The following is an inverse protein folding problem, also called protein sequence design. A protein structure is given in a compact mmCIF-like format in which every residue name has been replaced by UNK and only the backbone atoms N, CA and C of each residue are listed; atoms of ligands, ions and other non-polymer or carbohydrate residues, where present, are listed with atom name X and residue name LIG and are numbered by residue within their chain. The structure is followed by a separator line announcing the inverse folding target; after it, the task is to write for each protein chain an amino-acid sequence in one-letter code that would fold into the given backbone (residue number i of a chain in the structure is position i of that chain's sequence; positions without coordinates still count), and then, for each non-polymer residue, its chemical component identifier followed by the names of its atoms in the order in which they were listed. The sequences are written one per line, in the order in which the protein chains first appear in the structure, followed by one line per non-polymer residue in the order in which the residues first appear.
data_IF_283606728526
#
_entry.id   IF_283606728526
#
_cell.length_a   1.000
_cell.length_b   1.000
_cell.length_c   1.000
_cell.angle_alpha   90.00
_cell.angle_beta   90.00
_cell.angle_gamma   90.00
#
_symmetry.space_group_name_H-M   'P 1'
#
loop_
_entity.id
_entity.type
_entity.pdbx_description
1 polymer ?
#
# COMPACT_ATOMS: atom_id res chain seq x y z
N UNK A 1 23.84 -0.31 75.66
CA UNK A 1 23.79 1.27 75.83
C UNK A 1 22.57 1.88 75.33
N UNK A 2 21.51 1.94 75.91
CA UNK A 2 20.88 3.16 76.72
C UNK A 2 21.25 4.93 75.37
N UNK A 3 20.56 5.51 74.67
CA UNK A 3 19.51 6.03 75.25
C UNK A 3 18.31 6.34 74.06
N UNK A 4 16.87 6.28 73.93
CA UNK A 4 16.32 7.58 74.90
C UNK A 4 16.20 8.75 73.73
N UNK A 5 15.37 9.68 73.08
CA UNK A 5 13.98 10.02 73.40
C UNK A 5 13.32 10.29 72.44
N UNK A 6 12.24 10.41 72.31
CA UNK A 6 10.84 11.21 71.50
C UNK A 6 11.44 12.27 71.82
N UNK A 7 10.78 13.75 70.65
CA UNK A 7 9.75 14.30 70.60
C UNK A 7 9.62 14.97 69.31
N UNK A 8 8.27 15.25 69.05
CA UNK A 8 7.30 15.96 67.87
C UNK A 8 7.76 17.06 67.69
N UNK A 9 7.49 17.00 66.36
CA UNK A 9 6.70 18.92 65.76
C UNK A 9 5.77 18.57 64.89
N UNK A 10 4.40 19.27 65.07
CA UNK A 10 3.19 19.55 63.98
C UNK A 10 3.25 20.54 63.17
N UNK A 11 3.04 20.11 61.68
CA UNK A 11 3.09 21.69 61.41
C UNK A 11 2.47 20.95 59.81
N UNK A 12 1.20 21.72 59.26
CA UNK A 12 0.84 22.49 58.18
C UNK A 12 -0.01 20.94 57.27
N UNK A 13 -1.18 20.86 56.95
CA UNK A 13 -1.88 20.44 55.62
C UNK A 13 -1.65 21.28 54.81
N UNK A 14 -1.04 20.90 53.89
CA UNK A 14 -1.24 21.48 52.72
C UNK A 14 -0.38 21.31 51.80
N UNK A 15 -0.77 20.05 50.85
CA UNK A 15 -0.70 19.75 49.08
C UNK A 15 -1.23 18.36 48.73
N UNK A 16 -2.52 18.23 48.65
CA UNK A 16 -3.14 17.34 47.72
C UNK A 16 -2.65 17.79 46.54
N UNK A 17 -2.16 17.11 45.70
CA UNK A 17 -1.98 16.06 44.36
C UNK A 17 -0.94 15.31 44.11
N UNK A 18 -1.68 14.51 43.74
CA UNK A 18 -1.74 13.26 42.81
C UNK A 18 -2.56 11.79 42.79
N UNK A 19 -3.54 11.39 42.64
CA UNK A 19 -4.24 10.34 42.92
C UNK A 19 -4.03 9.19 41.93
N UNK A 20 -2.65 8.31 41.98
CA UNK A 20 -2.50 7.34 41.00
C UNK A 20 -2.16 6.48 41.93
N UNK A 21 -2.45 5.35 41.60
CA UNK A 21 -2.38 3.95 42.40
C UNK A 21 -0.82 3.61 42.84
N UNK A 22 -0.63 3.24 44.60
CA UNK A 22 0.50 2.92 45.00
C UNK A 22 1.04 2.09 44.30
N UNK A 23 1.18 0.89 43.71
CA UNK A 23 1.39 -0.30 43.10
C UNK A 23 1.23 -0.39 41.80
N UNK A 24 1.02 0.65 41.14
CA UNK A 24 1.07 0.78 39.47
C UNK A 24 1.25 2.30 38.54
N UNK A 25 1.70 2.61 37.49
CA UNK A 25 2.01 3.75 37.43
C UNK A 25 0.52 4.63 37.05
N UNK A 26 0.99 5.97 36.76
CA UNK A 26 -0.01 6.60 36.60
C UNK A 26 -0.36 6.00 35.23
N UNK A 27 -1.79 6.39 34.51
CA UNK A 27 -1.62 6.49 32.70
C UNK A 27 -0.94 7.96 32.89
N UNK A 28 -0.60 7.53 31.01
CA UNK A 28 -0.40 9.15 30.21
C UNK A 28 -1.48 9.55 29.46
N UNK A 29 -2.50 8.47 29.55
CA UNK A 29 -3.69 8.73 28.26
C UNK A 29 -4.98 8.75 30.06
N UNK A 30 -6.02 9.16 29.09
CA UNK A 30 -7.69 9.06 29.88
C UNK A 30 -8.30 7.76 29.77
N UNK A 31 -8.01 7.24 28.57
CA UNK A 31 -8.64 5.79 28.40
C UNK A 31 -9.27 4.50 29.23
N UNK A 32 -9.97 4.86 29.01
CA UNK A 32 -10.50 3.51 30.90
C UNK A 32 -10.92 2.62 29.99
N UNK A 33 -10.16 1.26 30.03
CA UNK A 33 -10.38 -0.05 29.77
C UNK A 33 -11.33 -0.99 30.74
N UNK A 34 -10.98 -0.35 32.04
CA UNK A 34 -11.20 -1.33 33.20
C UNK A 34 -11.54 -0.68 34.29
N UNK A 35 -12.78 -0.76 35.34
CA UNK A 35 -12.95 0.00 36.77
C UNK A 35 -13.43 -1.32 37.69
N UNK A 36 -12.98 -1.18 38.82
CA UNK A 36 -13.18 -1.67 39.73
C UNK A 36 -13.52 -0.91 40.99
N UNK A 37 -13.21 -1.32 42.12
CA UNK A 37 -13.33 -0.65 43.64
C UNK A 37 -12.44 0.10 44.03
N UNK A 38 -10.60 0.11 43.05
CA UNK A 38 -9.75 0.77 43.50
C UNK A 38 -10.11 1.93 42.76
N UNK A 39 -10.41 1.70 41.25
CA UNK A 39 -10.56 3.28 40.62
C UNK A 39 -10.90 2.77 38.87
N UNK A 40 -10.43 3.61 38.19
CA UNK A 40 -10.20 3.38 36.57
C UNK A 40 -8.70 2.66 36.15
N UNK A 41 -8.95 2.08 35.17
CA UNK A 41 -7.19 1.41 34.73
C UNK A 41 -7.47 1.84 33.51
N UNK A 42 -6.31 1.88 32.68
CA UNK A 42 -5.69 1.98 31.45
C UNK A 42 -4.27 1.01 31.17
N UNK A 43 -4.13 0.99 30.08
CA UNK A 43 -3.20 -0.11 29.68
C UNK A 43 -2.29 0.65 28.43
N UNK A 44 -0.44 1.03 28.76
CA UNK A 44 -0.06 1.32 27.86
C UNK A 44 1.44 0.90 27.79
N UNK A 45 1.86 0.72 26.64
CA UNK A 45 3.00 -0.08 26.33
C UNK A 45 3.00 -1.79 26.91
N UNK A 46 1.56 -2.51 27.11
CA UNK A 46 1.27 -3.49 27.37
C UNK A 46 1.68 -3.68 28.98
N UNK A 47 1.51 -2.69 29.78
CA UNK A 47 1.41 -2.75 31.11
C UNK A 47 0.28 -2.01 31.71
N UNK A 48 -0.30 -2.38 32.55
CA UNK A 48 -1.35 -1.72 33.65
C UNK A 48 -0.97 -0.35 34.19
N UNK A 49 -2.21 0.73 33.68
CA UNK A 49 -1.63 1.79 35.24
C UNK A 49 -3.30 2.34 34.97
N UNK A 50 -2.69 3.21 36.17
CA UNK A 50 -4.29 3.23 36.62
C UNK A 50 -4.25 5.09 36.22
N UNK A 51 -5.98 5.49 36.32
CA UNK A 51 -6.65 6.52 35.78
C UNK A 51 -6.56 7.99 36.71
N UNK A 52 -5.58 8.82 36.57
CA UNK A 52 -5.67 9.98 37.28
C UNK A 52 -7.14 10.72 37.15
N UNK A 53 -8.13 10.92 37.91
CA UNK A 53 -9.22 11.29 38.39
C UNK A 53 -9.26 12.45 37.97
N UNK A 54 -7.97 13.51 39.20
CA UNK A 54 -8.16 14.77 39.37
C UNK A 54 -7.96 15.46 37.63
N UNK A 55 -6.45 15.03 36.91
CA UNK A 55 -6.56 15.13 35.69
C UNK A 55 -7.35 14.65 34.50
N UNK A 56 -8.19 13.83 34.64
CA UNK A 56 -9.39 13.33 33.35
C UNK A 56 -10.54 13.50 34.00
N UNK A 57 -10.43 13.98 35.27
CA UNK A 57 -12.65 14.66 35.80
C UNK A 57 -12.68 15.74 36.29
N UNK A 58 -11.20 16.66 36.49
CA UNK A 58 -11.33 17.76 36.97
C UNK A 58 -11.50 19.68 35.74
N UNK A 59 -12.70 19.51 36.08
CA UNK A 59 -13.12 20.65 35.40
C UNK A 59 -12.19 21.82 34.74
N UNK A 60 -12.40 21.68 33.49
CA UNK A 60 -11.57 23.03 32.66
C UNK A 60 -11.59 22.41 31.03
N UNK A 61 -12.64 21.56 30.79
CA UNK A 61 -12.84 20.76 29.13
C UNK A 61 -11.71 21.30 28.08
N UNK A 62 -10.14 21.12 27.88
CA UNK A 62 -9.04 20.62 27.20
C UNK A 62 -7.90 20.60 27.58
N UNK A 63 -6.94 20.10 27.02
CA UNK A 63 -5.71 19.98 27.53
C UNK A 63 -5.03 21.26 27.66
N UNK A 64 -4.00 21.47 29.06
CA UNK A 64 -3.51 22.44 29.25
C UNK A 64 -2.50 23.03 28.41
N UNK A 65 -2.21 22.29 27.54
CA UNK A 65 -0.67 22.08 26.61
C UNK A 65 -1.86 22.85 25.27
N UNK A 66 -2.89 23.37 25.24
CA UNK A 66 -3.35 24.46 24.22
C UNK A 66 -3.53 26.21 25.04
N UNK A 67 -3.08 25.57 26.12
CA UNK A 67 -3.20 27.14 26.97
C UNK A 67 -1.88 27.59 27.61
N UNK A 68 -0.75 26.75 27.42
CA UNK A 68 0.44 26.66 27.03
C UNK A 68 0.90 27.70 26.02
N UNK A 69 0.31 27.05 24.91
CA UNK A 69 0.19 27.57 23.36
C UNK A 69 -0.70 28.86 22.95
N UNK A 70 -1.22 29.45 24.29
CA UNK A 70 -1.90 30.75 23.83
C UNK A 70 -3.29 30.41 23.70
N UNK A 71 -3.78 29.43 23.33
CA UNK A 71 -4.96 28.57 23.33
C UNK A 71 -6.09 28.72 24.21
N UNK A 72 -7.11 28.86 23.83
CA UNK A 72 -8.38 28.54 24.98
C UNK A 72 -8.95 27.36 24.35
N UNK A 73 -10.29 26.92 25.27
CA UNK A 73 -10.52 25.27 25.16
C UNK A 73 -11.84 26.24 24.59
N UNK A 74 -12.18 25.17 23.27
CA UNK A 74 -13.28 25.44 22.68
C UNK A 74 -14.49 25.04 23.71
N UNK A 75 -16.37 25.68 23.35
CA UNK A 75 -16.94 25.37 24.00
C UNK A 75 -17.59 24.06 24.51
N UNK A 76 -18.12 23.51 25.72
CA UNK A 76 -18.22 21.87 26.37
C UNK A 76 -19.27 21.33 25.27
N UNK A 77 -19.94 21.23 24.70
CA UNK A 77 -20.35 21.05 23.30
C UNK A 77 -20.30 21.27 22.00
N UNK A 78 -18.98 21.74 21.47
CA UNK A 78 -18.10 21.89 20.41
C UNK A 78 -17.48 20.77 20.11
N UNK A 79 -17.84 19.46 19.70
CA UNK A 79 -16.94 18.37 18.83
C UNK A 79 -16.65 18.05 17.97
N UNK A 80 -16.36 19.58 17.51
CA UNK A 80 -15.99 19.31 15.94
C UNK A 80 -14.88 19.43 15.37
N UNK A 81 -14.06 17.97 15.38
CA UNK A 81 -12.45 18.13 15.25
C UNK A 81 -12.00 18.70 13.67
N UNK A 82 -11.52 19.55 13.64
CA UNK A 82 -11.08 20.47 12.27
C UNK A 82 -9.38 19.93 12.14
N UNK A 83 -8.66 19.90 12.89
CA UNK A 83 -7.10 19.53 13.31
C UNK A 83 -6.74 18.83 14.36
N UNK A 84 -5.89 17.83 14.44
CA UNK A 84 -5.25 16.54 15.69
C UNK A 84 -3.59 16.95 15.24
N UNK A 85 -3.04 17.17 16.25
CA UNK A 85 -1.80 17.25 16.34
C UNK A 85 -1.27 16.16 17.73
N UNK A 86 0.57 16.53 18.02
CA UNK A 86 0.85 16.56 19.46
C UNK A 86 0.22 16.81 20.32
N UNK A 87 -0.54 18.03 20.44
CA UNK A 87 -1.15 18.83 21.59
C UNK A 87 -2.55 18.34 21.97
N UNK A 88 -3.11 17.75 21.11
CA UNK A 88 -4.28 17.00 20.95
C UNK A 88 -5.44 17.48 19.97
N UNK A 89 -6.87 17.44 19.99
CA UNK A 89 -7.93 17.45 19.22
C UNK A 89 -8.43 19.39 18.74
N UNK A 90 -8.18 19.85 17.98
CA UNK A 90 -8.56 20.94 17.61
C UNK A 90 -9.77 21.36 17.03
N UNK A 91 -10.83 22.59 17.75
CA UNK A 91 -11.74 23.22 16.69
C UNK A 91 -12.06 24.49 16.25
N UNK A 92 -12.76 25.16 15.77
CA UNK A 92 -12.59 26.35 15.64
C UNK A 92 -14.46 27.02 16.03
N UNK A 93 -14.09 28.05 17.25
CA UNK A 93 -15.10 28.92 17.69
C UNK A 93 -14.76 30.48 17.07
N UNK A 94 -16.33 31.33 16.57
CA UNK A 94 -15.94 32.51 16.31
C UNK A 94 -14.59 32.91 15.59
N UNK A 95 -14.15 31.96 14.55
CA UNK A 95 -13.54 32.40 13.69
C UNK A 95 -11.76 31.73 14.66
N UNK A 96 -11.81 31.75 15.86
CA UNK A 96 -10.55 31.39 16.45
C UNK A 96 -10.52 29.87 16.46
N UNK A 97 -8.79 29.48 16.86
CA UNK A 97 -8.61 28.29 17.18
C UNK A 97 -8.84 27.56 18.50
N UNK A 98 -9.35 26.78 19.28
CA UNK A 98 -9.28 26.27 20.23
C UNK A 98 -9.48 24.73 20.47
N UNK A 99 -8.88 24.46 21.61
CA UNK A 99 -8.83 23.00 21.91
C UNK A 99 -9.92 22.41 22.34
N UNK A 100 -9.93 21.29 21.96
CA UNK A 100 -11.39 20.31 21.85
C UNK A 100 -11.40 19.66 23.44
N UNK A 101 -12.42 19.30 24.21
CA UNK A 101 -12.23 18.52 25.21
C UNK A 101 -12.20 17.24 25.11
N UNK A 102 -11.37 16.45 25.86
CA UNK A 102 -11.58 14.89 26.61
C UNK A 102 -12.31 13.85 25.65
N UNK A 103 -13.64 15.16 26.22
CA UNK A 103 -15.00 13.86 26.12
C UNK A 103 -15.36 13.76 24.48
N UNK A 104 -14.82 14.88 23.44
CA UNK A 104 -15.30 14.68 22.38
C UNK A 104 -14.93 13.38 21.18
N UNK A 105 -14.36 12.32 21.66
CA UNK A 105 -14.15 11.12 22.03
C UNK A 105 -15.40 10.09 21.95
N UNK A 106 -15.91 10.46 22.69
CA UNK A 106 -16.63 9.23 23.70
C UNK A 106 -18.44 9.31 24.14
N UNK A 107 -18.69 9.53 22.56
CA UNK A 107 -20.01 9.38 22.30
C UNK A 107 -21.33 8.87 21.30
N UNK A 108 -22.39 8.20 20.87
CA UNK A 108 -23.12 8.05 19.94
C UNK A 108 -24.06 9.06 19.74
N UNK A 109 -23.95 9.40 18.61
CA UNK A 109 -25.20 10.85 18.28
C UNK A 109 -26.96 10.45 18.34
N UNK A 110 -26.86 11.34 19.44
CA UNK A 110 -28.63 10.66 20.40
C UNK A 110 -29.26 11.86 19.28
N UNK A 111 -30.25 11.30 18.18
CA UNK A 111 -31.28 12.47 17.63
C UNK A 111 -32.42 12.64 18.28
N UNK A 112 -32.93 13.50 18.88
CA UNK A 112 -34.21 13.60 19.54
C UNK A 112 -35.04 14.06 18.03
N UNK A 113 -36.12 13.38 17.58
CA UNK A 113 -36.85 13.85 16.56
C UNK A 113 -38.39 14.05 17.28
N UNK A 114 -38.77 15.51 17.57
CA UNK A 114 -40.00 16.12 17.93
C UNK A 114 -40.49 15.94 16.37
N UNK A 115 -41.87 15.51 16.23
CA UNK A 115 -42.38 14.82 15.09
C UNK A 115 -43.86 16.20 15.05
N UNK A 116 -43.19 16.86 14.33
CA UNK A 116 -44.06 18.02 13.57
C UNK A 116 -44.58 17.50 11.86
N UNK A 117 -45.81 17.11 11.40
CA UNK A 117 -45.76 16.95 10.08
C UNK A 117 -46.04 18.15 9.33
N UNK A 118 -45.27 17.86 8.18
CA UNK A 118 -45.79 18.77 7.40
C UNK A 118 -44.71 18.03 5.47
N UNK A 119 -45.90 18.22 4.98
CA UNK A 119 -45.80 17.07 3.93
C UNK A 119 -45.04 17.99 2.74
N UNK A 120 -43.38 17.26 2.72
CA UNK A 120 -42.59 17.89 1.52
C UNK A 120 -41.80 16.67 1.04
N UNK A 121 -42.33 16.37 -0.17
CA UNK A 121 -42.00 15.73 -1.28
C UNK A 121 -40.42 15.70 -1.42
N UNK A 122 -39.56 15.45 -0.77
CA UNK A 122 -38.10 15.40 -1.12
C UNK A 122 -37.74 14.16 -0.77
N UNK A 123 -36.94 13.85 -2.39
CA UNK A 123 -36.25 12.56 -2.95
C UNK A 123 -35.04 12.26 -2.19
N UNK A 124 -34.89 11.47 -1.48
CA UNK A 124 -33.82 10.72 -0.24
C UNK A 124 -32.87 10.19 -1.74
N UNK A 125 -31.86 10.95 -1.88
CA UNK A 125 -30.71 10.08 -2.94
C UNK A 125 -29.84 10.10 -1.50
N UNK A 126 -30.23 8.04 -1.45
CA UNK A 126 -28.98 7.54 -0.57
C UNK A 126 -27.83 7.66 -0.80
N UNK A 127 -26.89 7.80 -0.31
CA UNK A 127 -25.48 7.52 -0.53
C UNK A 127 -24.92 6.15 -1.16
N UNK A 128 -24.64 6.03 -2.45
CA UNK A 128 -24.28 4.27 -2.60
C UNK A 128 -23.46 3.91 -1.27
N UNK A 129 -23.59 2.42 -0.80
CA UNK A 129 -22.42 1.55 -0.17
C UNK A 129 -21.48 1.09 -1.24
N UNK A 130 -20.18 0.91 -1.26
CA UNK A 130 -19.33 0.69 -2.35
C UNK A 130 -19.85 -0.33 -3.44
N UNK A 131 -20.02 0.25 -4.56
CA UNK A 131 -20.39 -0.42 -6.01
C UNK A 131 -19.49 -0.75 -6.95
N UNK A 132 -18.46 -0.92 -6.88
CA UNK A 132 -17.41 -0.91 -8.05
C UNK A 132 -16.10 -2.13 -6.85
N UNK A 133 -16.24 -3.67 -8.29
CA UNK A 133 -14.76 -4.51 -7.89
C UNK A 133 -13.80 -3.66 -8.18
N UNK A 134 -13.86 -2.91 -9.22
CA UNK A 134 -12.70 -1.97 -9.65
C UNK A 134 -12.41 -0.76 -8.91
N UNK A 135 -11.53 -1.40 -7.88
CA UNK A 135 -10.73 -0.31 -6.80
C UNK A 135 -10.00 0.89 -7.66
N UNK A 136 -9.47 0.88 -8.65
CA UNK A 136 -8.82 1.62 -9.42
C UNK A 136 -10.13 2.92 -9.24
N UNK A 137 -11.56 2.68 -9.90
CA UNK A 137 -12.18 4.06 -10.06
C UNK A 137 -12.40 4.94 -9.26
N UNK A 138 -11.69 4.53 -7.71
CA UNK A 138 -11.35 5.57 -6.67
C UNK A 138 -9.91 6.11 -6.31
N UNK A 139 -9.89 7.23 -6.23
CA UNK A 139 -8.28 7.92 -6.17
C UNK A 139 -7.60 6.95 -5.91
N UNK A 140 -6.66 7.26 -6.88
CA UNK A 140 -5.33 6.26 -6.27
C UNK A 140 -4.29 7.07 -5.04
N UNK A 141 -3.91 6.10 -3.89
CA UNK A 141 -2.74 6.56 -3.60
C UNK A 141 -1.15 6.96 -4.10
N UNK A 142 -0.88 7.75 -3.71
CA UNK A 142 0.59 8.25 -4.42
C UNK A 142 1.36 8.43 -2.96
N UNK A 143 2.71 7.38 -3.24
CA UNK A 143 3.03 7.09 -2.13
C UNK A 143 4.28 7.91 -1.97
N UNK A 144 5.06 7.74 -0.29
CA UNK A 144 6.11 8.86 -0.20
C UNK A 144 7.18 8.54 -0.66
N UNK A 145 7.61 6.81 -0.95
CA UNK A 145 8.84 6.45 -1.07
C UNK A 145 8.90 6.94 -2.27
N UNK A 146 7.88 6.29 -3.61
CA UNK A 146 8.33 7.32 -4.93
C UNK A 146 8.56 8.83 -5.40
N UNK A 147 7.62 9.45 -4.56
CA UNK A 147 7.96 10.56 -4.39
C UNK A 147 9.64 11.69 -4.22
N UNK A 148 9.34 10.86 -3.06
CA UNK A 148 11.21 11.02 -2.13
C UNK A 148 12.04 10.46 -3.46
N UNK A 149 11.45 9.54 -3.95
CA UNK A 149 12.49 9.11 -5.17
C UNK A 149 12.85 9.80 -5.93
N UNK A 150 11.75 10.98 -6.43
CA UNK A 150 11.66 11.57 -7.71
C UNK A 150 12.14 12.88 -7.42
N UNK A 151 12.66 13.31 -5.79
CA UNK A 151 13.16 14.76 -4.84
C UNK A 151 14.24 14.80 -5.85
N UNK A 152 14.96 13.48 -5.54
CA UNK A 152 16.37 13.33 -5.34
C UNK A 152 16.68 13.95 -6.69
N UNK A 153 15.78 13.50 -7.95
CA UNK A 153 16.02 14.12 -9.58
C UNK A 153 15.31 15.64 -9.22
N UNK A 154 14.53 15.77 -9.03
CA UNK A 154 14.06 17.23 -9.35
C UNK A 154 15.19 17.99 -8.80
N UNK A 155 16.07 18.01 -7.65
CA UNK A 155 17.20 18.63 -6.73
C UNK A 155 18.48 18.57 -8.22
N UNK A 156 18.80 17.56 -8.99
CA UNK A 156 19.53 17.82 -9.69
C UNK A 156 18.98 18.23 -11.81
N UNK A 157 18.21 18.43 -11.28
CA UNK A 157 17.31 18.95 -12.48
C UNK A 157 16.85 20.54 -12.79
N UNK A 158 17.38 21.31 -14.24
CA UNK A 158 16.51 22.49 -13.71
C UNK A 158 16.00 22.88 -15.09
N UNK A 159 14.97 23.51 -15.05
CA UNK A 159 14.30 24.14 -16.48
C UNK A 159 13.05 23.40 -16.83
N UNK A 160 12.79 23.41 -18.01
CA UNK A 160 11.57 22.26 -18.23
C UNK A 160 11.60 21.17 -17.52
N UNK A 161 12.66 20.47 -17.58
CA UNK A 161 13.12 19.20 -16.63
C UNK A 161 12.38 19.05 -15.44
N UNK A 162 13.14 19.90 -14.78
CA UNK A 162 12.59 19.47 -13.43
C UNK A 162 10.99 20.34 -13.16
N UNK A 163 10.59 20.93 -14.06
CA UNK A 163 8.93 21.19 -13.83
C UNK A 163 8.25 20.12 -13.97
N UNK A 164 8.83 19.20 -15.19
CA UNK A 164 8.19 18.08 -15.93
C UNK A 164 8.13 16.67 -14.67
N UNK A 165 9.37 16.56 -13.71
CA UNK A 165 9.63 15.56 -12.76
C UNK A 165 8.84 16.09 -11.67
N UNK A 166 8.82 17.74 -11.48
CA UNK A 166 7.39 17.91 -10.11
C UNK A 166 6.23 17.46 -10.52
N UNK A 167 5.72 17.13 -11.31
CA UNK A 167 4.57 16.98 -11.97
C UNK A 167 4.80 14.98 -11.86
N UNK A 168 5.56 14.75 -12.57
CA UNK A 168 5.38 12.65 -12.31
C UNK A 168 5.75 12.61 -10.71
N UNK A 169 6.26 13.67 -9.91
CA UNK A 169 6.12 12.76 -8.48
C UNK A 169 4.81 12.94 -7.58
N UNK A 170 3.63 13.43 -8.36
CA UNK A 170 2.54 12.97 -7.91
C UNK A 170 1.52 11.74 -8.81
N UNK A 171 2.68 11.06 -9.59
CA UNK A 171 1.74 10.51 -10.21
C UNK A 171 1.74 8.77 -9.09
N UNK A 172 0.52 8.32 -9.05
CA UNK A 172 0.41 6.77 -8.13
C UNK A 172 1.08 5.85 -9.26
N UNK A 173 1.99 5.17 -8.21
CA UNK A 173 3.07 3.86 -8.21
C UNK A 173 2.73 2.72 -7.38
N UNK A 174 2.83 1.94 -7.54
CA UNK A 174 2.75 0.65 -7.19
C UNK A 174 3.59 0.73 -5.64
N UNK A 175 3.67 0.02 -4.92
CA UNK A 175 4.54 0.17 -3.43
C UNK A 175 4.81 -1.55 -3.57
N UNK A 176 5.96 -1.94 -3.79
CA UNK A 176 6.81 -3.13 -3.66
C UNK A 176 7.02 -3.67 -2.35
N UNK A 177 6.51 -4.97 -2.48
CA UNK A 177 6.98 -5.47 -1.00
C UNK A 177 7.63 -7.01 -1.61
N UNK A 178 9.09 -6.33 -1.94
CA UNK A 178 10.25 -7.34 -2.28
C UNK A 178 11.74 -7.81 -1.72
N UNK A 179 10.98 -7.63 -0.17
CA UNK A 179 12.59 -8.34 0.83
C UNK A 179 11.82 -8.41 2.04
N UNK A 180 12.39 -8.90 3.19
CA UNK A 180 11.40 -9.41 4.35
C UNK A 180 10.98 -8.66 5.21
N UNK A 181 11.71 -7.36 5.19
CA UNK A 181 11.17 -6.37 5.97
C UNK A 181 10.23 -5.81 5.52
N UNK A 182 9.75 -5.75 4.16
CA UNK A 182 8.61 -5.38 4.05
C UNK A 182 7.28 -4.91 4.51
N UNK A 183 6.92 -6.30 5.11
CA UNK A 183 5.74 -6.49 6.03
C UNK A 183 5.89 -5.30 7.03
N UNK A 184 6.53 -4.54 7.54
CA UNK A 184 7.16 -3.77 8.65
C UNK A 184 6.42 -2.13 7.63
N UNK A 185 6.45 -2.25 6.33
CA UNK A 185 5.90 -0.52 5.64
C UNK A 185 4.83 -0.77 5.41
N UNK A 186 3.62 -1.70 5.51
CA UNK A 186 2.49 -2.25 4.85
C UNK A 186 1.26 -1.08 6.14
N UNK A 187 1.64 -0.82 7.11
CA UNK A 187 0.94 0.09 7.86
C UNK A 187 1.33 1.53 7.68
N UNK A 188 2.36 1.63 7.62
CA UNK A 188 2.71 3.23 7.17
C UNK A 188 2.02 3.47 5.83
N UNK A 189 2.05 2.81 4.57
CA UNK A 189 1.36 3.17 3.29
C UNK A 189 -0.34 3.10 3.92
N UNK A 190 -0.93 2.20 4.54
CA UNK A 190 -2.04 2.05 4.83
C UNK A 190 -3.04 3.29 5.57
N UNK A 191 -1.73 3.84 6.79
CA UNK A 191 -2.00 4.64 7.13
C UNK A 191 -1.92 6.38 6.33
N UNK A 192 -1.34 6.44 5.47
CA UNK A 192 -1.13 7.64 4.85
C UNK A 192 -1.92 7.58 3.68
N UNK A 193 -2.29 6.84 3.23
CA UNK A 193 -3.42 6.40 1.89
C UNK A 193 -5.03 7.02 2.52
N UNK A 194 -4.94 6.94 3.51
CA UNK A 194 -6.36 7.24 4.07
C UNK A 194 -7.13 6.08 3.19
N UNK A 195 -8.09 6.75 2.81
CA UNK A 195 -9.86 6.50 1.68
C UNK A 195 -8.98 5.86 0.55
N UNK A 196 -7.72 6.18 -0.45
CA UNK A 196 -7.28 5.99 -1.80
C UNK A 196 -6.94 4.11 -1.98
N UNK A 197 -7.33 4.06 -2.87
CA UNK A 197 -6.34 2.73 -3.56
C UNK A 197 -5.27 2.72 -3.10
N UNK A 198 -4.42 2.40 -2.74
CA UNK A 198 -3.43 0.68 -2.55
C UNK A 198 -2.88 0.06 -3.43
N UNK A 199 -2.04 0.59 -3.84
CA UNK A 199 -1.74 -0.84 -5.07
C UNK A 199 -0.36 -1.57 -4.50
N UNK A 200 -0.54 -2.74 -3.76
CA UNK A 200 0.92 -3.20 -3.85
C UNK A 200 1.44 -4.31 -4.60
N UNK A 201 2.58 -5.07 -4.73
CA UNK A 201 2.99 -5.79 -5.51
C UNK A 201 3.89 -6.88 -4.34
N UNK A 202 3.28 -7.90 -4.43
CA UNK A 202 4.06 -9.13 -3.59
C UNK A 202 5.17 -9.13 -4.43
N UNK A 203 6.44 -9.78 -3.71
CA UNK A 203 7.53 -9.98 -5.34
C UNK A 203 8.10 -10.88 -4.13
N UNK A 204 8.08 -11.97 -2.96
CA UNK A 204 8.66 -12.54 -2.30
C UNK A 204 8.94 -13.58 -2.23
N UNK A 205 8.49 -14.83 -3.29
CA UNK A 205 8.29 -16.02 -3.63
C UNK A 205 9.58 -16.33 -3.50
N UNK A 206 9.70 -17.77 -3.05
CA UNK A 206 11.24 -18.34 -2.81
C UNK A 206 11.54 -18.54 -4.27
N UNK A 207 13.17 -18.42 -3.92
CA UNK A 207 13.82 -18.40 -5.17
C UNK A 207 13.52 -18.05 -6.34
N UNK A 208 13.25 -16.41 -5.97
CA UNK A 208 12.46 -15.83 -7.41
C UNK A 208 12.99 -15.85 -8.15
N UNK A 209 14.41 -15.83 -8.97
CA UNK A 209 15.10 -15.95 -10.06
C UNK A 209 15.93 -17.54 -10.29
N UNK A 210 14.33 -18.13 -10.70
CA UNK A 210 15.28 -19.56 -11.05
C UNK A 210 16.00 -19.27 -12.46
N UNK A 211 15.79 -17.91 -13.50
CA UNK A 211 16.10 -17.60 -14.75
C UNK A 211 17.24 -16.52 -15.03
N UNK A 212 17.07 -15.88 -13.79
CA UNK A 212 17.91 -14.65 -14.20
C UNK A 212 18.87 -14.62 -12.45
N UNK A 213 19.72 -13.19 -12.36
CA UNK A 213 21.08 -13.13 -11.73
C UNK A 213 20.54 -11.78 -10.88
N UNK A 214 19.98 -10.73 -12.21
CA UNK A 214 19.22 -9.45 -11.16
C UNK A 214 18.66 -9.47 -10.04
N UNK A 215 17.45 -10.03 -10.30
CA UNK A 215 16.38 -9.61 -9.30
C UNK A 215 16.17 -10.95 -8.14
N UNK A 216 17.45 -11.81 -7.62
CA UNK A 216 17.88 -12.65 -6.40
C UNK A 216 17.53 -12.20 -5.00
N UNK A 217 16.28 -12.85 -4.77
CA UNK A 217 15.53 -12.61 -3.33
C UNK A 217 14.77 -13.16 -3.33
N UNK A 218 13.69 -13.45 -2.24
CA UNK A 218 12.67 -13.92 -2.36
C UNK A 218 12.96 -15.14 -0.83
N UNK A 219 11.94 -15.37 0.09
CA UNK A 219 12.04 -15.96 0.74
C UNK A 219 13.07 -17.64 0.57
N UNK A 220 13.39 -18.17 1.62
CA UNK A 220 14.55 -19.13 1.90
C UNK A 220 13.66 -20.28 1.56
N UNK A 221 12.09 -20.50 1.93
CA UNK A 221 11.30 -21.69 2.04
C UNK A 221 9.94 -21.29 1.93
N UNK A 222 8.95 -22.11 1.31
CA UNK A 222 7.43 -22.12 1.52
C UNK A 222 6.70 -21.99 2.55
N UNK A 223 7.74 -22.11 3.91
CA UNK A 223 7.02 -21.67 4.96
C UNK A 223 7.06 -20.38 5.52
N UNK A 224 8.48 -19.98 5.41
CA UNK A 224 8.66 -18.38 5.35
C UNK A 224 7.87 -17.47 4.15
N UNK A 225 7.68 -17.76 3.29
CA UNK A 225 6.79 -17.40 1.77
C UNK A 225 5.26 -16.88 3.05
N UNK A 226 4.55 -18.26 3.10
CA UNK A 226 3.73 -18.05 4.01
C UNK A 226 3.75 -17.11 5.61
N UNK A 227 4.67 -17.62 5.86
CA UNK A 227 4.86 -16.29 7.37
C UNK A 227 4.74 -14.87 6.83
N UNK A 228 5.52 -14.58 5.80
CA UNK A 228 5.19 -13.43 5.10
C UNK A 228 3.62 -12.99 4.19
N UNK A 229 3.11 -13.94 3.73
CA UNK A 229 1.48 -13.41 3.69
C UNK A 229 0.65 -13.56 4.59
N UNK A 230 1.03 -14.03 5.36
CA UNK A 230 0.15 -14.20 6.87
C UNK A 230 0.29 -12.94 7.39
N UNK A 231 1.74 -12.51 7.86
CA UNK A 231 1.52 -11.05 8.12
C UNK A 231 0.66 -9.85 7.71
N UNK A 232 1.16 -10.14 6.23
CA UNK A 232 0.44 -8.89 5.43
C UNK A 232 -1.26 -8.99 5.67
N UNK A 233 -1.59 -10.09 5.72
CA UNK A 233 -2.67 -10.74 5.59
C UNK A 233 -3.77 -9.66 6.82
N UNK A 234 -2.74 -10.00 8.25
CA UNK A 234 -3.20 -9.71 9.32
C UNK A 234 -3.00 -8.38 9.88
N UNK A 235 -1.84 -7.68 8.95
CA UNK A 235 -2.49 -6.27 8.95
C UNK A 235 -3.32 -6.00 7.98
N UNK A 236 -3.51 -6.63 6.88
CA UNK A 236 -4.74 -5.67 6.10
C UNK A 236 -5.94 -5.80 6.70
N UNK A 237 -5.95 -6.95 7.41
CA UNK A 237 -7.14 -7.25 8.39
C UNK A 237 -7.42 -5.79 9.05
N UNK A 238 -6.54 -5.19 9.88
CA UNK A 238 -7.20 -4.38 10.27
C UNK A 238 -7.24 -2.75 9.92
N UNK A 239 -7.49 -2.85 8.69
CA UNK A 239 -7.70 -1.64 8.14
C UNK A 239 -9.07 -2.33 6.99
N UNK A 240 -10.16 -2.32 7.57
CA UNK A 240 -11.02 -2.64 6.89
C UNK A 240 -11.90 -1.55 6.14
N UNK A 241 -11.63 -0.50 6.24
CA UNK A 241 -11.81 0.81 5.32
C UNK A 241 -10.94 1.28 4.30
N UNK A 242 -9.94 0.63 3.84
CA UNK A 242 -9.30 0.69 2.77
C UNK A 242 -9.60 0.10 1.79
N UNK A 243 -9.02 0.04 0.70
CA UNK A 243 -8.97 0.02 -0.43
C UNK A 243 -7.95 -0.58 -0.77
N UNK A 244 -7.41 -2.12 -1.28
CA UNK A 244 -6.08 -2.32 -1.49
C UNK A 244 -6.17 -3.01 -2.60
N UNK A 245 -5.19 -3.31 -3.48
CA UNK A 245 -5.15 -4.24 -4.77
C UNK A 245 -3.63 -4.48 -4.49
N UNK A 246 -4.02 -5.94 -4.73
CA UNK A 246 -2.80 -6.79 -4.43
C UNK A 246 -2.18 -7.31 -5.73
N UNK A 247 -1.17 -7.27 -6.22
CA UNK A 247 -0.82 -7.66 -7.54
C UNK A 247 0.47 -8.80 -6.79
N UNK A 248 0.22 -9.91 -7.61
CA UNK A 248 0.85 -11.41 -7.14
C UNK A 248 2.12 -11.95 -7.97
N UNK A 249 3.56 -11.68 -7.57
CA UNK A 249 4.67 -12.32 -7.89
C UNK A 249 4.96 -12.15 -9.50
N UNK A 250 4.87 -10.91 -10.10
CA UNK A 250 6.03 -10.73 -11.48
C UNK A 250 6.37 -12.12 -11.54
N UNK A 251 7.00 -12.19 -12.98
CA UNK A 251 7.52 -13.01 -13.47
C UNK A 251 7.38 -14.48 -13.10
N UNK A 252 6.90 -14.68 -12.27
CA UNK A 252 6.63 -16.37 -11.58
C UNK A 252 5.90 -17.04 -12.74
N UNK A 253 4.20 -16.74 -13.61
CA UNK A 253 3.87 -17.67 -14.11
C UNK A 253 4.90 -17.50 -15.58
N UNK A 254 4.99 -16.31 -16.06
CA UNK A 254 6.03 -16.46 -17.47
C UNK A 254 7.07 -17.50 -17.48
N UNK A 255 7.64 -18.00 -15.79
CA UNK A 255 8.74 -19.05 -15.89
C UNK A 255 8.50 -20.41 -15.86
N UNK A 256 7.14 -20.65 -14.78
CA UNK A 256 6.62 -21.91 -14.73
C UNK A 256 5.61 -22.27 -16.36
N UNK A 257 5.37 -21.19 -17.24
CA UNK A 257 4.83 -21.76 -18.57
C UNK A 257 6.11 -21.91 -19.55
N UNK A 258 7.36 -21.24 -19.94
CA UNK A 258 8.67 -21.79 -20.56
C UNK A 258 9.58 -21.59 -19.66
N UNK A 259 10.39 -21.84 -18.50
CA UNK A 259 11.23 -22.44 -18.02
C UNK A 259 11.74 -23.84 -18.61
N UNK A 260 12.72 -24.30 -18.82
CA UNK A 260 12.93 -25.61 -19.08
C UNK A 260 13.63 -26.05 -18.58
N UNK A 261 15.21 -25.41 -17.66
CA UNK A 261 15.98 -25.65 -16.82
C UNK A 261 15.88 -26.27 -15.83
N UNK A 262 16.63 -27.27 -14.87
CA UNK A 262 16.46 -27.87 -13.92
C UNK A 262 15.88 -27.20 -12.79
N UNK A 263 16.65 -26.41 -12.56
CA UNK A 263 16.48 -25.35 -11.25
C UNK A 263 14.95 -24.73 -11.40
N UNK A 264 14.43 -24.00 -12.19
CA UNK A 264 13.24 -24.30 -12.10
C UNK A 264 12.44 -25.26 -11.93
N UNK A 265 12.41 -26.33 -13.02
CA UNK A 265 11.69 -27.90 -12.60
C UNK A 265 11.61 -28.26 -11.27
N UNK A 266 12.50 -27.79 -10.20
CA UNK A 266 12.64 -28.54 -8.83
C UNK A 266 11.44 -27.18 -8.38
N UNK A 267 11.87 -25.88 -8.57
CA UNK A 267 11.06 -25.11 -7.63
C UNK A 267 9.74 -24.70 -7.89
N UNK A 268 9.50 -25.24 -9.59
CA UNK A 268 7.82 -25.11 -9.79
C UNK A 268 6.64 -25.21 -9.17
N UNK A 269 6.75 -26.52 -8.54
CA UNK A 269 6.21 -27.27 -7.51
C UNK A 269 5.36 -26.31 -6.33
N UNK A 270 6.53 -25.83 -5.67
CA UNK A 270 7.14 -24.52 -4.65
C UNK A 270 6.02 -23.45 -5.31
N UNK A 271 6.18 -23.11 -6.40
CA UNK A 271 5.85 -21.80 -6.93
C UNK A 271 4.76 -21.82 -7.38
N UNK A 272 3.90 -22.62 -7.30
CA UNK A 272 2.53 -23.00 -8.00
C UNK A 272 1.55 -23.35 -6.37
N UNK A 273 2.14 -23.69 -5.09
CA UNK A 273 1.70 -23.81 -3.95
C UNK A 273 1.72 -22.34 -3.11
N UNK A 274 3.17 -21.57 -3.38
CA UNK A 274 3.25 -19.98 -3.24
C UNK A 274 2.21 -19.20 -3.47
N UNK A 275 1.37 -19.12 -4.76
CA UNK A 275 0.86 -18.29 -5.36
C UNK A 275 -0.97 -19.06 -5.14
N UNK A 276 -1.09 -20.10 -4.61
CA UNK A 276 -1.88 -20.82 -5.00
C UNK A 276 -2.62 -20.33 -2.77
N UNK A 277 -1.49 -20.17 -2.40
CA UNK A 277 -1.48 -19.76 -1.16
C UNK A 277 -1.93 -18.40 -0.95
N UNK A 278 -0.71 -17.46 -1.16
CA UNK A 278 -1.44 -16.41 -1.42
C UNK A 278 -2.76 -15.43 -1.98
N UNK A 279 -2.97 -16.07 -2.95
CA UNK A 279 -4.04 -16.40 -3.44
C UNK A 279 -5.44 -16.68 -2.18
N UNK A 280 -5.41 -17.72 -1.58
CA UNK A 280 -6.09 -18.11 -0.26
C UNK A 280 -6.55 -17.14 1.03
N UNK A 281 -5.30 -16.35 0.90
CA UNK A 281 -5.51 -15.41 2.01
C UNK A 281 -5.79 -14.11 1.40
N UNK A 282 -5.18 -13.36 0.32
CA UNK A 282 -5.90 -12.13 -0.24
C UNK A 282 -7.27 -11.80 -0.91
N UNK A 283 -7.43 -13.22 -1.29
CA UNK A 283 -8.36 -13.50 -2.48
C UNK A 283 -9.43 -13.81 -1.23
N UNK A 284 -9.27 -13.47 -0.02
CA UNK A 284 -10.86 -13.53 0.98
C UNK A 284 -11.51 -12.38 1.56
N UNK A 285 -10.33 -11.58 1.49
CA UNK A 285 -10.24 -9.89 2.19
C UNK A 285 -10.94 -9.20 1.48
N UNK A 286 -12.57 -8.71 2.02
CA UNK A 286 -13.45 -8.32 0.92
C UNK A 286 -13.05 -6.75 0.60
N UNK A 287 -12.15 -6.00 1.83
CA UNK A 287 -11.25 -4.83 0.96
C UNK A 287 -10.08 -4.84 -0.20
N UNK A 288 -9.66 -6.30 -0.47
CA UNK A 288 -8.45 -6.80 -1.59
C UNK A 288 -9.06 -7.20 -2.74
N UNK A 289 -8.42 -6.74 -3.88
CA UNK A 289 -8.73 -7.09 -5.03
C UNK A 289 -7.26 -7.70 -5.74
N UNK A 290 -7.28 -8.95 -5.95
CA UNK A 290 -6.22 -9.80 -6.25
C UNK A 290 -6.32 -9.98 -7.83
N UNK A 291 -4.65 -9.31 -8.68
CA UNK A 291 -4.41 -9.97 -9.57
C UNK A 291 -3.24 -10.05 -9.51
N UNK A 292 -3.35 -11.77 -10.45
CA UNK A 292 -2.40 -12.40 -10.31
C UNK A 292 -1.50 -12.06 -11.61
N UNK A 293 -0.03 -11.97 -11.77
CA UNK A 293 0.79 -11.46 -13.02
C UNK A 293 0.95 -12.72 -13.99
N UNK A 294 0.51 -12.74 -15.05
CA UNK A 294 0.95 -13.09 -16.41
C UNK A 294 2.24 -12.93 -17.42
N UNK A 295 3.00 -12.16 -16.87
CA UNK A 295 4.39 -11.82 -18.04
C UNK A 295 3.49 -10.88 -18.80
N UNK A 296 3.75 -10.64 -20.29
CA UNK A 296 3.30 -9.54 -21.03
C UNK A 296 3.09 -10.60 -22.45
N UNK A 297 2.64 -10.09 -23.55
CA UNK A 297 2.55 -10.56 -24.83
C UNK A 297 3.23 -11.24 -25.73
N UNK A 298 4.77 -10.82 -25.56
CA UNK A 298 5.61 -10.71 -26.54
C UNK A 298 6.79 -12.07 -25.85
N UNK A 299 5.76 -12.46 -24.49
CA UNK A 299 6.62 -13.93 -23.57
C UNK A 299 5.21 -14.77 -23.75
N UNK A 300 4.08 -14.60 -23.52
CA UNK A 300 3.31 -15.59 -23.34
C UNK A 300 2.15 -15.72 -24.09
N UNK A 301 1.83 -14.77 -25.15
CA UNK A 301 0.82 -14.70 -26.35
C UNK A 301 0.93 -16.00 -27.03
N UNK A 302 2.04 -16.60 -27.36
CA UNK A 302 2.43 -17.68 -28.01
C UNK A 302 1.85 -18.88 -27.22
N UNK A 303 1.40 -18.45 -26.35
CA UNK A 303 1.24 -19.69 -24.93
C UNK A 303 0.51 -19.69 -23.89
N UNK A 304 -1.21 -18.89 -24.56
CA UNK A 304 -1.86 -18.32 -23.73
C UNK A 304 -2.54 -19.71 -23.54
N UNK A 305 -3.21 -20.29 -24.12
CA UNK A 305 -3.63 -21.78 -23.40
C UNK A 305 -2.87 -22.92 -22.30
N UNK A 306 -1.44 -23.03 -22.58
CA UNK A 306 -0.98 -23.57 -21.48
C UNK A 306 -0.54 -22.28 -19.92
N UNK A 307 -0.20 -21.14 -20.23
CA UNK A 307 -0.49 -19.90 -19.44
C UNK A 307 -1.97 -19.89 -18.45
N UNK A 308 -3.33 -19.89 -19.54
CA UNK A 308 -4.17 -20.52 -18.91
C UNK A 308 -4.67 -22.06 -18.18
N UNK A 309 -3.46 -23.12 -18.63
CA UNK A 309 -3.73 -24.55 -17.68
C UNK A 309 -3.35 -24.19 -16.43
N UNK A 310 -1.88 -23.19 -16.50
CA UNK A 310 -0.96 -23.36 -15.14
C UNK A 310 -1.48 -22.19 -13.83
N UNK A 311 -2.68 -21.19 -14.61
CA UNK A 311 -3.60 -20.64 -13.62
C UNK A 311 -4.63 -21.27 -13.14
N UNK A 312 -5.32 -22.12 -13.99
CA UNK A 312 -6.26 -22.90 -13.38
C UNK A 312 -6.05 -23.47 -12.45
N UNK A 313 -4.53 -24.52 -12.68
CA UNK A 313 -4.38 -25.19 -11.46
C UNK A 313 -3.96 -24.55 -10.07
N UNK A 314 -3.84 -23.44 -10.38
CA UNK A 314 -3.29 -22.60 -8.98
C UNK A 314 -4.65 -22.34 -8.38
N UNK A 315 -5.27 -21.12 -9.17
CA UNK A 315 -6.88 -21.13 -8.66
C UNK A 315 -7.47 -22.57 -8.32
N UNK A 316 -7.68 -23.60 -8.49
CA UNK A 316 -8.50 -24.28 -8.14
C UNK A 316 -7.70 -25.17 -6.56
N UNK A 317 -6.42 -25.37 -6.66
CA UNK A 317 -6.13 -25.09 -5.08
C UNK A 317 -5.74 -23.89 -4.35
N UNK A 318 -6.46 -22.68 -4.35
CA UNK A 318 -6.06 -21.60 -3.84
C UNK A 318 -7.61 -21.42 -2.57
N UNK A 319 -8.55 -22.84 -2.44
CA UNK A 319 -9.20 -22.87 -2.03
C UNK A 319 -10.51 -21.83 -2.07
N UNK A 320 -10.70 -21.01 -1.09
CA UNK A 320 -11.84 -19.79 -1.09
C UNK A 320 -11.54 -18.53 -2.10
N UNK A 321 -10.10 -18.43 -1.71
CA UNK A 321 -9.78 -17.31 -2.45
C UNK A 321 -9.97 -16.75 -3.66
N UNK A 322 -10.46 -15.76 -4.15
CA UNK A 322 -10.74 -15.62 -5.78
C UNK A 322 -9.91 -13.89 -6.51
N UNK A 323 -9.83 -14.26 -7.11
CA UNK A 323 -8.77 -13.05 -8.23
C UNK A 323 -9.74 -12.56 -8.69
N UNK A 324 -9.37 -11.16 -8.61
CA UNK A 324 -9.90 -9.98 -9.82
C UNK A 324 -9.84 -10.67 -11.31
N UNK A 325 -8.50 -10.33 -11.58
CA UNK A 325 -8.61 -10.24 -13.10
C UNK A 325 -6.35 -11.07 -12.57
N UNK A 326 -5.94 -10.28 -13.99
CA UNK A 326 -4.69 -10.39 -14.32
C UNK A 326 -3.83 -9.81 -14.21
N UNK A 327 -2.68 -8.94 -14.40
CA UNK A 327 -1.63 -8.32 -14.32
C UNK A 327 -1.09 -8.52 -15.77
N UNK A 328 -0.35 -7.04 -16.49
CA UNK A 328 0.43 -7.59 -17.26
C UNK A 328 1.58 -6.85 -17.69
N UNK A 329 2.91 -6.81 -18.09
CA UNK A 329 3.65 -5.46 -19.12
C UNK A 329 4.26 -5.45 -17.39
N UNK A 330 4.18 -5.89 -16.60
CA UNK A 330 5.36 -5.34 -15.37
C UNK A 330 6.50 -5.36 -15.70
N UNK A 331 7.31 -4.37 -15.31
CA UNK A 331 8.90 -3.65 -15.69
C UNK A 331 8.98 -4.58 -17.29
N UNK A 332 8.03 -4.07 -18.23
CA UNK A 332 8.52 -4.44 -19.53
C UNK A 332 7.83 -3.31 -20.09
N UNK A 333 8.24 -3.24 -21.96
CA UNK A 333 8.02 -2.38 -22.16
C UNK A 333 6.99 -2.18 -23.77
N UNK A 334 5.72 -3.56 -23.51
CA UNK A 334 4.94 -3.58 -24.69
C UNK A 334 3.87 -2.58 -24.85
N UNK A 335 3.83 -2.24 -26.46
CA UNK A 335 2.64 -0.94 -26.50
C UNK A 335 1.59 -2.03 -25.82
N UNK A 336 0.15 -0.99 -25.49
CA UNK A 336 -0.98 -1.31 -24.47
C UNK A 336 -1.87 -2.28 -25.78
N UNK A 337 -1.88 -1.46 -27.09
CA UNK A 337 -2.77 -2.39 -28.42
C UNK A 337 -2.41 -4.17 -28.34
N UNK A 338 -0.64 -3.95 -28.27
CA UNK A 338 -0.48 -5.52 -28.23
C UNK A 338 -0.57 -6.39 -26.86
N UNK A 339 -0.80 -6.10 -25.71
CA UNK A 339 -0.88 -6.44 -24.18
C UNK A 339 -2.41 -6.78 -24.62
N UNK A 340 -3.34 -5.38 -25.22
CA UNK A 340 -4.84 -6.18 -25.43
C UNK A 340 -5.06 -7.00 -26.06
N UNK A 341 -4.56 -7.45 -27.18
CA UNK A 341 -4.41 -8.47 -27.64
C UNK A 341 -3.97 -9.78 -26.77
N UNK A 342 -2.99 -10.02 -26.07
CA UNK A 342 -2.80 -10.61 -25.54
C UNK A 342 -3.86 -10.84 -24.31
N UNK A 343 -4.70 -10.07 -23.63
CA UNK A 343 -5.65 -9.92 -23.45
C UNK A 343 -6.76 -11.08 -23.40
N UNK A 344 -6.89 -10.49 -25.11
CA UNK A 344 -8.26 -11.08 -25.21
C UNK A 344 -7.87 -12.31 -25.48
N UNK A 345 -6.67 -12.89 -25.69
CA UNK A 345 -6.36 -14.47 -26.21
C UNK A 345 -6.22 -15.26 -24.86
N UNK A 346 -5.39 -14.39 -23.58
CA UNK A 346 -5.28 -15.19 -22.58
C UNK A 346 -7.07 -15.64 -22.23
N UNK A 347 -7.80 -14.33 -22.20
CA UNK A 347 -9.27 -14.44 -21.47
C UNK A 347 -9.57 -16.11 -22.06
N UNK A 348 -9.29 -15.17 -23.51
CA UNK A 348 -10.41 -16.73 -24.40
C UNK A 348 -9.79 -17.64 -23.65
N UNK A 349 -8.91 -18.37 -23.22
CA UNK A 349 -8.31 -19.73 -23.18
C UNK A 349 -8.26 -19.59 -21.40
N UNK A 350 -8.12 -19.00 -20.44
CA UNK A 350 -8.75 -18.90 -19.37
C UNK A 350 -10.68 -19.54 -19.13
N UNK A 351 -11.25 -18.87 -20.28
CA UNK A 351 -12.82 -19.19 -20.31
C UNK A 351 -12.49 -20.23 -20.96
N UNK A 352 -11.86 -20.94 -21.45
CA UNK A 352 -12.00 -22.86 -21.70
C UNK A 352 -11.74 -23.55 -20.69
N UNK A 353 -10.78 -22.64 -19.68
CA UNK A 353 -10.76 -23.69 -18.63
C UNK A 353 -11.75 -23.79 -17.28
N UNK A 354 -12.58 -23.17 -17.35
CA UNK A 354 -14.06 -22.29 -16.46
C UNK A 354 -14.03 -21.27 -15.88
N UNK A 355 -12.88 -20.67 -16.60
CA UNK A 355 -12.81 -18.97 -15.22
C UNK A 355 -13.09 -17.71 -16.44
N UNK A 356 -14.61 -17.21 -15.87
CA UNK A 356 -14.88 -16.34 -16.56
C UNK A 356 -14.95 -15.18 -16.09
N UNK A 357 -14.86 -14.00 -16.81
CA UNK A 357 -15.57 -12.73 -16.22
C UNK A 357 -13.79 -12.27 -15.36
N UNK A 358 -12.48 -12.31 -15.90
CA UNK A 358 -11.80 -12.26 -15.69
C UNK A 358 -11.43 -10.87 -16.05
N UNK A 359 -10.47 -9.55 -15.07
CA UNK A 359 -10.41 -8.34 -15.84
C UNK A 359 -8.70 -8.05 -16.05
N UNK A 360 -8.21 -7.16 -16.46
CA UNK A 360 -6.97 -6.97 -16.52
C UNK A 360 -6.20 -5.73 -16.15
N UNK A 361 -5.09 -5.79 -15.87
CA UNK A 361 -4.48 -4.01 -15.79
C UNK A 361 -3.00 -4.68 -16.12
N UNK A 362 -2.78 -3.40 -16.83
CA UNK A 362 -1.44 -3.02 -17.64
C UNK A 362 -0.52 -2.54 -17.38
N UNK A 363 1.31 -2.64 -16.61
CA UNK A 363 1.93 -1.67 -16.28
C UNK A 363 1.69 -0.75 -17.89
N UNK A 364 1.95 0.33 -17.06
CA UNK A 364 2.36 1.91 -18.49
C UNK A 364 3.52 2.53 -17.80
N UNK A 365 4.29 2.09 -16.91
CA UNK A 365 5.54 2.75 -16.42
C UNK A 365 6.44 3.42 -17.76
N UNK A 366 6.56 2.59 -18.39
CA UNK A 366 7.52 2.37 -19.25
C UNK A 366 7.91 2.16 -20.87
N UNK A 367 6.35 2.10 -21.28
CA UNK A 367 5.53 1.85 -22.88
C UNK A 367 5.47 2.74 -23.11
N UNK A 368 5.32 4.29 -23.51
CA UNK A 368 5.44 5.20 -23.77
C UNK A 368 5.93 5.48 -25.05
N UNK A 369 7.10 4.36 -25.41
CA UNK A 369 7.74 4.73 -26.91
C UNK A 369 6.95 3.44 -27.65
N UNK A 370 7.12 3.10 -28.65
CA UNK A 370 6.91 1.70 -29.23
C UNK A 370 8.17 0.99 -29.68
N UNK A 371 9.04 0.57 -28.66
CA UNK A 371 9.99 0.00 -28.53
C UNK A 371 9.94 -1.84 -29.35
N UNK A 372 9.04 -2.12 -29.86
CA UNK A 372 8.83 -3.86 -30.25
C UNK A 372 9.52 -4.49 -31.07
N UNK A 373 9.90 -3.53 -31.69
CA UNK A 373 10.98 -3.60 -32.97
C UNK A 373 12.44 -3.78 -32.19
N UNK A 374 12.58 -3.11 -31.65
CA UNK A 374 14.27 -2.71 -30.83
C UNK A 374 14.15 -4.04 -29.63
N UNK A 375 12.87 -4.47 -29.31
CA UNK A 375 13.07 -5.67 -27.82
C UNK A 375 12.97 -6.75 -28.64
N UNK A 376 12.19 -7.20 -29.79
CA UNK A 376 12.32 -8.06 -30.12
C UNK A 376 13.21 -8.92 -31.06
N UNK A 377 14.78 -7.83 -31.07
CA UNK A 377 16.15 -8.26 -31.17
C UNK A 377 17.05 -9.25 -30.51
N UNK A 378 16.93 -8.48 -29.23
CA UNK A 378 17.82 -8.88 -28.09
C UNK A 378 16.85 -9.46 -27.12
N UNK A 379 15.64 -9.11 -26.70
CA UNK A 379 14.59 -9.40 -25.46
C UNK A 379 15.27 -9.12 -24.48
N UNK A 380 15.89 -7.27 -24.65
CA UNK A 380 16.45 -7.01 -23.51
C UNK A 380 15.56 -6.28 -22.64
N UNK A 381 15.33 -7.11 -21.01
CA UNK A 381 14.35 -6.54 -20.10
C UNK A 381 15.21 -5.63 -19.56
N UNK A 382 16.29 -5.68 -19.24
CA UNK A 382 16.62 -4.82 -18.72
C UNK A 382 17.03 -3.67 -18.80
N UNK A 383 16.95 -2.70 -17.66
CA UNK A 383 16.90 -0.60 -18.22
C UNK A 383 16.94 -0.36 -19.59
N UNK A 384 16.09 -1.17 -20.62
CA UNK A 384 15.78 -1.03 -22.04
C UNK A 384 16.58 0.69 -22.42
N UNK A 385 17.37 1.05 -22.96
CA UNK A 385 17.76 2.48 -23.76
C UNK A 385 16.31 2.35 -24.88
N UNK A 386 16.06 4.19 -24.61
CA UNK A 386 14.68 4.48 -25.55
C UNK A 386 13.50 4.45 -24.93
N UNK A 387 13.36 3.80 -23.78
CA UNK A 387 11.80 3.39 -23.11
C UNK A 387 11.39 5.30 -22.86
N UNK A 388 10.36 4.99 -22.52
CA UNK A 388 9.73 5.92 -22.10
C UNK A 388 8.53 6.34 -20.99
N UNK A 389 7.99 7.54 -20.53
CA UNK A 389 6.89 6.52 -19.41
C UNK A 389 5.66 7.15 -20.36
N UNK A 390 4.74 5.74 -19.84
CA UNK A 390 3.53 5.55 -20.92
C UNK A 390 2.04 6.58 -19.97
N UNK A 391 1.41 5.99 -20.63
CA UNK A 391 -0.06 6.47 -19.87
C UNK A 391 -0.10 6.69 -18.88
N UNK A 392 -0.57 7.30 -18.20
CA UNK A 392 -1.39 7.68 -16.70
C UNK A 392 -1.72 6.70 -16.00
N UNK A 393 -1.61 6.11 -14.88
CA UNK A 393 -2.66 5.30 -14.06
C UNK A 393 -4.19 5.77 -14.90
N UNK A 394 -5.00 5.29 -14.62
CA UNK A 394 -6.53 5.51 -15.27
C UNK A 394 -7.39 4.28 -15.21
N UNK A 395 -8.65 4.27 -14.96
CA UNK A 395 -9.69 3.33 -14.78
C UNK A 395 -9.97 3.65 -15.84
N UNK A 396 -10.84 2.09 -16.58
CA UNK A 396 -11.13 2.19 -17.82
C UNK A 396 -11.13 2.86 -18.86
N UNK A 397 -9.88 2.57 -18.93
CA UNK A 397 -9.31 3.82 -19.95
C UNK A 397 -9.55 4.28 -21.41
N UNK A 398 -9.99 3.06 -21.79
CA UNK A 398 -10.97 2.96 -22.99
C UNK A 398 -11.94 2.06 -23.27
N UNK A 399 -13.07 2.78 -23.90
CA UNK A 399 -14.43 1.70 -24.02
C UNK A 399 -14.05 0.21 -24.89
N UNK A 400 -13.43 0.39 -25.80
CA UNK A 400 -13.18 -0.60 -26.63
C UNK A 400 -12.03 -1.04 -25.79
N UNK A 401 -11.73 -1.52 -24.83
CA UNK A 401 -11.07 -2.32 -24.47
C UNK A 401 -11.40 -3.03 -22.86
N UNK A 402 -12.34 -3.47 -22.94
CA UNK A 402 -14.12 -3.79 -22.00
C UNK A 402 -13.19 -4.67 -20.73
N UNK A 403 -12.19 -5.59 -21.35
CA UNK A 403 -11.52 -6.42 -20.11
C UNK A 403 -10.41 -5.80 -19.56
N UNK A 404 -9.77 -4.54 -20.14
CA UNK A 404 -9.12 -3.52 -19.34
C UNK A 404 -9.92 -2.79 -18.08
N UNK A 405 -9.58 -3.02 -16.63
CA UNK A 405 -9.79 -2.52 -15.33
C UNK A 405 -8.95 -1.21 -15.42
N UNK A 406 -7.69 -0.87 -15.76
CA UNK A 406 -6.93 0.20 -15.60
C UNK A 406 -5.51 0.18 -16.51
N UNK A 407 -5.42 1.40 -16.60
CA UNK A 407 -3.76 1.25 -16.77
C UNK A 407 -2.73 2.00 -15.25
N UNK A 408 -2.02 0.97 -14.64
CA UNK A 408 -1.33 1.60 -13.57
C UNK A 408 0.52 1.69 -13.71
N UNK A 409 0.58 2.01 -13.11
CA UNK A 409 2.66 2.18 -13.14
C UNK A 409 3.05 1.18 -12.07
N UNK A 410 3.16 0.03 -12.30
CA UNK A 410 3.49 -1.18 -11.45
C UNK A 410 4.91 -0.69 -11.31
N UNK A 411 5.83 -1.18 -12.44
CA UNK A 411 7.25 -0.69 -11.93
C UNK A 411 7.30 0.45 -11.59
N UNK A 412 8.23 1.06 -10.72
CA UNK A 412 8.55 2.45 -10.31
C UNK A 412 9.79 2.77 -11.02
N UNK A 413 9.00 3.90 -12.38
CA UNK A 413 9.65 4.20 -13.28
C UNK A 413 10.93 5.37 -12.71
N UNK A 414 11.97 4.88 -13.04
CA UNK A 414 13.78 5.38 -12.18
C UNK A 414 13.95 4.42 -11.61
N UNK A 415 13.66 3.30 -10.70
CA UNK A 415 14.29 2.31 -10.45
C UNK A 415 14.99 1.68 -11.27
N UNK A 416 16.63 0.88 -11.58
CA UNK A 416 17.18 0.52 -11.85
C UNK A 416 16.43 -1.01 -11.96
N UNK A 417 16.57 -1.79 -13.04
CA UNK A 417 16.11 -2.94 -13.33
C UNK A 417 17.39 -4.38 -12.90
N UNK A 418 18.57 -3.70 -12.91
CA UNK A 418 19.67 -4.37 -12.80
C UNK A 418 21.24 -3.79 -12.78
N UNK A 419 22.00 -4.16 -12.41
CA UNK A 419 23.52 -3.65 -13.23
C UNK A 419 24.03 -4.88 -13.59
N UNK A 420 25.07 -4.33 -14.63
CA UNK A 420 26.17 -4.83 -15.00
C UNK A 420 27.02 -5.12 -14.51
N UNK A 421 27.65 -4.80 -13.36
CA UNK A 421 28.90 -5.17 -12.69
C UNK A 421 28.07 -5.40 -10.90
N UNK A 422 28.98 -5.92 -10.28
CA UNK A 422 28.63 -5.98 -8.91
C UNK A 422 28.37 -7.51 -8.69
N UNK A 423 28.22 -7.73 -7.66
CA UNK A 423 27.64 -9.25 -7.52
C UNK A 423 26.43 -9.48 -7.76
N UNK A 424 25.46 -8.45 -7.89
CA UNK A 424 24.37 -8.95 -8.48
C UNK A 424 23.98 -8.83 -9.79
N UNK A 425 25.29 -8.60 -10.72
CA UNK A 425 25.38 -8.19 -12.40
C UNK A 425 24.33 -8.93 -12.90
N UNK A 426 23.96 -8.98 -14.07
CA UNK A 426 23.28 -9.83 -14.93
C UNK A 426 23.70 -9.50 -16.32
N UNK A 427 24.40 -10.24 -17.00
CA UNK A 427 24.53 -10.71 -18.43
C UNK A 427 23.35 -9.58 -19.20
N UNK A 428 22.26 -9.72 -19.15
CA UNK A 428 21.46 -8.72 -20.12
C UNK A 428 21.29 -7.23 -19.70
N UNK A 429 21.58 -7.13 -18.52
CA UNK A 429 22.14 -5.51 -17.75
C UNK A 429 23.25 -5.20 -18.97
N UNK A 430 24.38 -6.06 -19.32
CA UNK A 430 25.07 -5.22 -20.25
C UNK A 430 25.14 -5.42 -21.97
N UNK A 431 23.89 -5.56 -22.17
CA UNK A 431 23.47 -5.38 -23.19
C UNK A 431 23.87 -4.16 -23.83
N UNK A 432 23.86 -3.53 -25.72
CA UNK A 432 24.21 -2.64 -25.83
C UNK A 432 22.45 -1.86 -25.88
N UNK A 433 21.74 -2.55 -25.96
CA UNK A 433 20.25 -1.84 -25.75
C UNK A 433 19.64 -1.50 -24.33
N UNK A 434 21.20 -2.08 -23.26
CA UNK A 434 20.71 -1.76 -22.00
C UNK A 434 21.29 -0.30 -21.38
N UNK A 435 20.68 0.84 -20.98
CA UNK A 435 21.03 1.87 -20.32
C UNK A 435 22.03 1.42 -19.09
N UNK A 436 23.82 1.73 -19.56
CA UNK A 436 24.99 1.45 -18.36
C UNK A 436 24.82 2.44 -17.74
N UNK A 437 25.92 1.99 -16.35
CA UNK A 437 26.20 2.85 -15.24
C UNK A 437 24.95 2.39 -14.29
N UNK A 438 23.58 1.59 -14.32
CA UNK A 438 22.58 1.34 -13.50
C UNK A 438 23.01 0.60 -12.22
N UNK A 439 22.62 1.07 -11.29
CA UNK A 439 23.20 0.76 -9.86
C UNK A 439 22.26 -0.74 -9.83
N UNK A 440 22.23 -1.48 -8.40
CA UNK A 440 21.55 -2.49 -8.32
C UNK A 440 19.78 -2.58 -8.19
N UNK A 441 19.72 -3.41 -9.03
CA UNK A 441 17.55 -3.72 -8.62
C UNK A 441 16.80 -2.86 -8.27
N UNK A 442 15.82 -2.58 -7.67
CA UNK A 442 15.31 -1.55 -6.78
C UNK A 442 15.70 -0.16 -6.91
N UNK A 443 17.29 -0.05 -7.23
CA UNK A 443 17.76 1.33 -6.79
C UNK A 443 17.52 2.46 -7.82
N UNK A 444 17.84 3.72 -7.36
CA UNK A 444 17.36 4.66 -8.11
C UNK A 444 18.10 5.04 -8.74
N UNK A 445 17.85 5.03 -10.36
CA UNK A 445 18.45 4.97 -11.78
C UNK A 445 18.38 6.55 -12.34
N UNK A 446 18.81 7.77 -11.77
CA UNK A 446 18.64 9.14 -12.32
C UNK A 446 18.56 9.65 -13.91
N UNK A 447 19.58 9.09 -14.72
CA UNK A 447 19.81 8.94 -15.77
C UNK A 447 18.36 8.23 -16.52
N UNK A 448 18.50 7.18 -16.12
CA UNK A 448 17.14 6.34 -16.78
C UNK A 448 15.94 6.98 -16.40
N UNK A 449 15.29 7.70 -15.29
CA UNK A 449 14.12 8.29 -15.23
C UNK A 449 14.43 9.63 -15.88
N UNK A 450 15.44 10.74 -16.35
CA UNK A 450 15.85 11.58 -16.99
C UNK A 450 14.96 11.05 -18.62
N UNK A 451 15.87 9.87 -19.18
CA UNK A 451 15.35 9.40 -20.42
C UNK A 451 14.21 9.18 -19.93
N UNK A 452 13.92 8.59 -19.08
CA UNK A 452 12.02 7.90 -19.45
C UNK A 452 11.25 9.09 -19.53
N UNK A 453 11.28 10.46 -18.85
CA UNK A 453 11.03 12.05 -18.77
C UNK A 453 10.75 12.57 -19.86
N UNK A 454 12.10 12.19 -20.87
CA UNK A 454 12.48 13.28 -22.16
C UNK A 454 11.23 12.41 -23.38
N UNK A 455 11.15 11.20 -22.89
CA UNK A 455 10.47 10.03 -23.97
C UNK A 455 9.45 10.11 -23.71
N UNK A 456 8.52 10.60 -22.71
CA UNK A 456 7.34 10.15 -22.26
C UNK A 456 6.60 10.83 -22.97
N UNK A 457 4.94 9.54 -23.67
CA UNK A 457 3.78 9.52 -24.27
C UNK A 457 2.72 8.78 -23.81
N UNK A 458 2.33 10.09 -23.43
CA UNK A 458 1.79 11.30 -23.82
C UNK A 458 3.15 12.20 -22.30
N UNK A 459 3.25 13.19 -23.56
CA UNK A 459 3.63 14.29 -22.84
C UNK A 459 3.56 14.77 -21.22
N UNK A 460 4.26 15.21 -20.30
CA UNK A 460 4.18 15.79 -19.02
C UNK A 460 3.73 17.56 -18.97
#
# INVERSE_FOLDING_TARGET
MKYTTLLTTLFAVGAMASQCHPQYPCCSGCDVIYTDTDGEWGVENYDWCFIDSNRCHGGGNCSPAFQSQGYQCCSNNNCNIVYQDGTGNWGVENNQWCGLSYNCGNTPTTRTTTRTTTRTTTTTTRRPAQTSDNFFENELYSNFKFQGEVDTSIAKLSGQLQEKAKKVKYVPTAAWLAWEGATNEVPQYLNEAGDKTVVFVLYMIPTRDCNANASVGGSGSLDKYKGYVDNIYNTINRYPNSRIVMILEPDTIGNLVTANNDNCRNVQNMHKQALSYAISKFGTQSNVRVYLDAAHGAWLNSHADRTAQVIAEILRNAGNGKIRGISTNISNYQQVSDEYQYHQNLNRALESQGFRGMKFIVDTSRNGQNVTAAFSRNNTWCNFKGAGLGPRPQANPNPNMPLLDAYMWIKTPGEADGSATGSRADPVCARQDSLQGAPDAGSWFHDYFVMLLQNANPAF
#
